data_IF_978416912911
#
_entry.id   IF_978416912911
#
_cell.length_a   1.000
_cell.length_b   1.000
_cell.length_c   1.000
_cell.angle_alpha   90.00
_cell.angle_beta   90.00
_cell.angle_gamma   90.00
#
_symmetry.space_group_name_H-M   'P 1'
#
loop_
_entity.id
_entity.type
_entity.pdbx_description
1 polymer ?
#
# COMPACT_ATOMS: atom_id res chain seq x y z
N UNK A 1 -12.65 -12.37 -16.32
CA UNK A 1 -11.69 -11.01 -16.45
C UNK A 1 -12.63 -10.74 -15.57
N UNK A 2 -12.83 -9.92 -14.50
CA UNK A 2 -13.58 -9.08 -13.93
C UNK A 2 -13.44 -7.59 -14.40
N UNK A 3 -14.22 -7.26 -15.55
CA UNK A 3 -14.08 -5.74 -15.84
C UNK A 3 -14.03 -4.18 -14.38
N UNK A 4 -13.05 -3.84 -14.49
CA UNK A 4 -12.41 -2.74 -13.70
C UNK A 4 -13.40 -1.66 -14.40
N UNK A 5 -14.18 -1.07 -13.20
CA UNK A 5 -15.01 0.55 -13.50
C UNK A 5 -13.97 1.32 -13.31
N UNK A 6 -13.84 2.11 -14.37
CA UNK A 6 -13.15 3.68 -14.16
C UNK A 6 -13.07 3.90 -13.30
N UNK A 7 -14.52 3.88 -12.27
CA UNK A 7 -14.11 4.73 -10.79
C UNK A 7 -13.43 3.95 -9.73
N UNK A 8 -13.62 2.66 -9.82
CA UNK A 8 -12.53 1.81 -8.95
C UNK A 8 -11.30 2.22 -9.69
N UNK A 9 -10.83 1.78 -10.67
CA UNK A 9 -9.24 1.97 -11.41
C UNK A 9 -8.99 3.19 -11.41
N UNK A 10 -9.61 4.62 -10.85
CA UNK A 10 -9.18 5.95 -10.42
C UNK A 10 -9.20 5.78 -8.74
N UNK A 11 -9.85 4.86 -8.47
CA UNK A 11 -9.40 5.28 -6.40
C UNK A 11 -8.66 4.47 -6.52
N UNK A 12 -8.10 2.95 -7.05
CA UNK A 12 -6.90 2.46 -7.04
C UNK A 12 -5.94 3.33 -6.84
N UNK A 13 -5.48 3.83 -8.13
CA UNK A 13 -4.79 4.82 -8.47
C UNK A 13 -3.97 5.52 -7.82
N UNK A 14 -4.96 6.60 -7.52
CA UNK A 14 -5.23 7.15 -5.85
C UNK A 14 -4.35 6.84 -4.89
N UNK A 15 -5.37 5.84 -4.50
CA UNK A 15 -4.99 5.11 -2.99
C UNK A 15 -3.48 4.93 -3.68
N UNK A 16 -2.78 3.80 -4.26
CA UNK A 16 -1.50 3.73 -4.57
C UNK A 16 -0.45 4.87 -4.81
N UNK A 17 -1.04 5.95 -5.32
CA UNK A 17 0.40 7.02 -5.72
C UNK A 17 0.19 7.89 -3.99
N UNK A 18 -1.19 7.58 -3.01
CA UNK A 18 -1.08 8.25 -2.07
C UNK A 18 0.15 7.79 -1.17
N UNK A 19 0.01 6.28 -1.20
CA UNK A 19 0.54 5.73 -0.36
C UNK A 19 2.13 5.79 -0.57
N UNK A 20 2.41 5.84 -2.19
CA UNK A 20 3.72 6.08 -2.53
C UNK A 20 4.58 7.47 -2.35
N UNK A 21 3.76 8.40 -2.41
CA UNK A 21 3.81 9.71 -1.57
C UNK A 21 4.68 9.69 -0.49
N UNK A 22 3.83 9.33 0.20
CA UNK A 22 4.02 9.22 2.04
C UNK A 22 5.27 8.50 2.36
N UNK A 23 5.32 7.04 1.73
CA UNK A 23 6.72 6.67 1.86
C UNK A 23 8.05 7.89 1.40
N UNK A 24 7.49 8.06 0.32
CA UNK A 24 8.99 9.04 -0.32
C UNK A 24 9.15 10.28 0.69
N UNK A 25 8.44 10.92 0.84
CA UNK A 25 8.16 12.58 1.56
C UNK A 25 8.36 12.59 3.35
N UNK A 26 8.57 11.27 3.82
CA UNK A 26 8.11 11.50 5.24
C UNK A 26 8.88 10.91 6.08
N UNK A 27 8.82 11.27 7.50
CA UNK A 27 8.82 10.86 8.71
C UNK A 27 7.19 10.22 9.12
N UNK A 28 7.11 8.75 8.78
CA UNK A 28 5.66 8.33 8.66
C UNK A 28 5.62 7.79 9.70
N UNK A 29 4.57 7.81 10.96
CA UNK A 29 4.42 7.04 11.56
C UNK A 29 3.74 5.82 11.36
N UNK A 30 4.11 4.53 12.21
CA UNK A 30 3.24 3.28 11.82
C UNK A 30 1.55 3.33 11.38
N UNK A 31 0.81 3.91 12.76
CA UNK A 31 -0.56 4.13 12.61
C UNK A 31 -0.83 4.72 11.21
N UNK A 32 -0.42 5.75 10.90
CA UNK A 32 -0.39 6.22 9.44
C UNK A 32 -0.46 5.34 8.34
N UNK A 33 0.99 4.80 8.54
CA UNK A 33 0.96 3.52 7.23
C UNK A 33 0.17 2.58 7.36
N UNK A 34 -0.25 2.17 8.95
CA UNK A 34 -1.19 1.06 9.00
C UNK A 34 -2.40 1.75 8.00
N UNK A 35 -3.30 2.64 8.17
CA UNK A 35 -4.43 3.73 8.21
C UNK A 35 -4.34 3.26 6.49
N UNK A 36 -3.38 3.85 5.48
CA UNK A 36 -3.17 4.01 3.80
C UNK A 36 -2.92 2.74 3.61
N UNK A 37 -2.63 1.45 4.18
CA UNK A 37 -2.62 -0.24 3.74
C UNK A 37 -3.69 -0.71 3.76
N UNK A 38 -4.82 -0.52 5.23
CA UNK A 38 -5.90 -0.52 4.90
C UNK A 38 -6.73 -0.10 3.90
N UNK A 39 -6.66 1.30 3.65
CA UNK A 39 -7.39 1.71 2.08
C UNK A 39 -6.48 1.07 1.13
N UNK A 40 -5.53 1.10 0.63
CA UNK A 40 -5.15 0.18 -0.46
C UNK A 40 -5.86 -1.23 -0.66
N UNK A 41 -5.83 -1.75 0.64
CA UNK A 41 -6.43 -3.57 0.80
C UNK A 41 -7.53 -3.23 0.42
N UNK A 42 -8.72 -2.79 0.31
CA UNK A 42 -10.03 -2.16 0.44
C UNK A 42 -10.28 -1.77 -1.21
N UNK A 43 -9.25 -1.18 -1.80
CA UNK A 43 -9.53 -1.03 -3.00
C UNK A 43 -8.66 -1.73 -4.22
N UNK A 44 -8.44 -2.90 -4.06
CA UNK A 44 -7.48 -3.72 -4.68
C UNK A 44 -8.34 -4.60 -5.05
N UNK A 45 -8.36 -5.18 -6.16
CA UNK A 45 -10.03 -6.47 -6.78
C UNK A 45 -9.03 -7.65 -6.94
N UNK A 46 -7.61 -8.08 -6.53
CA UNK A 46 -7.06 -8.68 -6.96
C UNK A 46 -6.31 -9.82 -5.42
N UNK A 47 -6.31 -10.42 -5.20
CA UNK A 47 -6.33 -11.44 -3.66
C UNK A 47 -4.48 -11.42 -3.69
N UNK A 48 -4.04 -12.18 -4.15
CA UNK A 48 -2.65 -11.93 -3.98
C UNK A 48 -1.93 -10.59 -3.79
N UNK A 49 -2.49 -9.65 -4.16
CA UNK A 49 -2.06 -7.96 -3.95
C UNK A 49 -2.14 -7.51 -2.25
N UNK A 50 -3.63 -8.54 -2.06
CA UNK A 50 -4.24 -8.16 -1.01
C UNK A 50 -3.69 -8.66 0.07
N UNK A 51 -3.15 -9.82 -0.11
CA UNK A 51 -1.97 -11.10 0.69
C UNK A 51 -0.96 -10.63 1.07
N UNK A 52 0.14 -9.79 -0.07
CA UNK A 52 1.10 -8.96 0.25
C UNK A 52 0.71 -7.58 0.88
N UNK A 53 -0.24 -7.35 0.76
CA UNK A 53 -0.69 -5.82 1.70
C UNK A 53 -0.84 -6.40 3.29
N UNK A 54 -1.53 -7.17 3.36
CA UNK A 54 -2.39 -8.11 4.43
C UNK A 54 -0.72 -8.35 5.33
N UNK A 55 0.20 -8.84 4.54
CA UNK A 55 1.63 -9.31 5.55
C UNK A 55 1.98 -8.03 6.16
N UNK A 56 2.22 -6.60 4.95
CA UNK A 56 2.54 -5.52 5.77
C UNK A 56 2.22 -5.42 6.91
N UNK A 57 0.81 -5.47 6.42
CA UNK A 57 0.08 -4.45 7.85
C UNK A 57 0.15 -5.75 9.41
N UNK A 58 0.17 -7.34 8.76
CA UNK A 58 0.67 -8.21 10.10
C UNK A 58 2.23 -7.50 10.56
N UNK A 59 3.28 -7.24 9.83
CA UNK A 59 4.55 -7.70 9.73
C UNK A 59 4.39 -5.51 10.65
N UNK A 60 4.01 -4.66 10.60
CA UNK A 60 3.72 -3.50 11.30
C UNK A 60 3.46 -3.10 12.82
N UNK A 61 2.06 -4.17 12.66
CA UNK A 61 1.43 -4.57 13.93
C UNK A 61 1.92 -5.40 14.63
N UNK A 62 2.89 -5.75 14.39
CA UNK A 62 3.78 -6.83 15.61
C UNK A 62 4.76 -6.10 15.81
N UNK A 63 5.60 -5.07 14.96
CA UNK A 63 6.62 -4.63 15.44
C UNK A 63 6.90 -3.12 15.64
N UNK A 64 5.92 -2.29 15.56
CA UNK A 64 5.85 -1.19 15.78
C UNK A 64 4.56 -0.66 16.20
N UNK A 65 5.16 0.51 17.20
CA UNK A 65 3.47 0.47 18.28
C UNK A 65 2.69 2.07 17.23
N UNK A 66 2.19 2.38 17.15
CA UNK A 66 1.12 3.34 16.25
C UNK A 66 1.76 4.71 16.29
N UNK A 67 2.23 5.39 17.44
CA UNK A 67 3.40 6.14 17.14
C UNK A 67 4.46 6.61 16.45
N UNK A 68 5.44 5.46 16.75
CA UNK A 68 6.43 4.66 16.17
C UNK A 68 7.45 5.34 14.56
N UNK A 69 8.07 5.90 14.47
CA UNK A 69 8.45 6.15 13.01
C UNK A 69 8.84 5.29 12.35
N UNK A 70 8.35 4.90 10.99
CA UNK A 70 8.96 3.41 10.66
C UNK A 70 10.02 3.59 10.02
N UNK A 71 10.59 2.49 9.75
CA UNK A 71 12.76 2.38 9.51
C UNK A 71 12.78 3.07 8.06
N UNK A 72 13.85 3.32 8.05
CA UNK A 72 13.83 3.97 6.93
C UNK A 72 14.30 2.45 5.72
N UNK A 73 14.73 1.84 6.20
CA UNK A 73 14.67 0.57 5.18
C UNK A 73 13.29 -0.21 4.95
N UNK A 74 12.67 -0.46 6.18
CA UNK A 74 11.00 -1.11 5.91
C UNK A 74 10.55 -0.53 4.84
N UNK A 75 10.82 1.24 5.00
CA UNK A 75 9.88 2.27 4.29
C UNK A 75 10.14 1.87 2.93
N UNK A 76 11.91 1.81 2.61
CA UNK A 76 12.37 1.37 1.22
C UNK A 76 11.88 0.24 0.71
N UNK A 77 11.52 -1.30 1.37
CA UNK A 77 11.10 -1.80 0.95
C UNK A 77 10.04 -2.10 0.92
N UNK A 78 8.96 -1.42 1.63
CA UNK A 78 7.62 -0.86 0.64
C UNK A 78 7.35 -0.26 -0.21
N UNK A 79 8.27 0.66 0.12
CA UNK A 79 8.21 1.65 -1.87
C UNK A 79 8.51 1.06 -3.07
N UNK A 80 9.36 -0.50 -2.74
CA UNK A 80 9.64 -1.47 -3.60
C UNK A 80 8.35 -2.31 -4.24
N UNK A 81 7.98 -2.60 -3.36
CA UNK A 81 6.69 -3.04 -3.25
C UNK A 81 5.63 -2.40 -3.85
N UNK A 82 5.17 -1.32 -3.45
CA UNK A 82 4.22 0.11 -3.80
C UNK A 82 5.00 -0.24 -5.39
N UNK A 83 5.74 0.19 -5.64
CA UNK A 83 6.38 0.47 -7.48
C UNK A 83 5.59 -0.84 -8.25
N UNK A 84 5.99 -1.92 -7.80
CA UNK A 84 5.74 -3.21 -8.71
C UNK A 84 4.37 -3.54 -8.53
N UNK A 85 3.44 -3.13 -7.55
CA UNK A 85 2.20 -3.21 -7.05
C UNK A 85 1.34 -2.10 -8.31
N UNK A 86 1.78 -1.27 -8.12
CA UNK A 86 1.12 0.17 -9.56
C UNK A 86 1.48 -0.27 -10.75
N UNK A 87 2.43 -1.52 -11.39
CA UNK A 87 3.43 -1.37 -12.49
C UNK A 87 2.10 -3.20 -12.64
N UNK A 88 2.05 -3.95 -11.76
CA UNK A 88 0.92 -4.94 -12.56
C UNK A 88 -0.48 -4.95 -12.28
N UNK A 89 -0.02 -3.76 -11.83
CA UNK A 89 -2.03 -3.04 -11.77
C UNK A 89 -2.16 -2.31 -12.93
N UNK A 90 -0.69 -1.55 -13.76
CA UNK A 90 -1.29 -0.50 -14.92
C UNK A 90 -1.67 -2.32 -15.94
N UNK A 91 -0.85 -3.26 -16.36
CA UNK A 91 -0.77 -4.43 -17.27
C UNK A 91 -2.10 -5.26 -17.25
N UNK A 92 -3.17 -4.41 -16.18
CA UNK A 92 -4.61 -5.65 -16.08
C UNK A 92 -5.55 -4.43 -16.08
N UNK A 93 -5.14 -3.00 -16.07
CA UNK A 93 -6.47 -2.16 -16.04
C UNK A 93 -6.43 -2.29 -17.94
#
# INVERSE_FOLDING_TARGET
MKVISPKEAFRLGITLQNLKAMLIWGRISAGVLLEALNQVAEAFLWKEFVEEIDGWISYLNQYYKPYDQVDSEDRKALLEDVDKWIQESLKRL
#
